data_IF_563692183903
#
_entry.id   IF_563692183903
#
_cell.length_a   1.000
_cell.length_b   1.000
_cell.length_c   1.000
_cell.angle_alpha   90.00
_cell.angle_beta   90.00
_cell.angle_gamma   90.00
#
_symmetry.space_group_name_H-M   'P 1'
#
loop_
_entity.id
_entity.type
_entity.pdbx_description
1 polymer ?
#
# COMPACT_ATOMS: atom_id res chain seq x y z
N UNK A 1 7.15 11.19 -3.48
CA UNK A 1 6.40 11.45 -4.07
C UNK A 1 5.21 10.79 -3.63
N UNK A 2 3.59 11.45 -3.67
CA UNK A 2 2.19 10.41 -3.37
C UNK A 2 2.51 9.11 -4.63
N UNK A 3 2.37 7.78 -4.53
CA UNK A 3 2.57 6.90 -5.30
C UNK A 3 0.63 7.03 -5.72
N UNK A 4 1.26 6.25 -6.82
CA UNK A 4 0.16 6.01 -7.88
C UNK A 4 -0.06 4.18 -7.52
N UNK A 5 -1.19 3.64 -7.57
CA UNK A 5 -1.68 2.20 -7.74
C UNK A 5 -0.23 1.05 -8.19
N UNK A 6 0.31 1.68 -9.30
CA UNK A 6 1.35 0.55 -10.36
C UNK A 6 2.32 0.52 -9.47
N UNK A 7 2.86 1.59 -8.84
CA UNK A 7 3.80 1.92 -7.84
C UNK A 7 3.82 0.98 -6.69
N UNK A 8 2.55 -0.10 -6.17
CA UNK A 8 2.73 -0.75 -5.42
C UNK A 8 3.16 -2.14 -5.69
N UNK A 9 3.76 -2.73 -7.08
CA UNK A 9 4.36 -4.02 -7.15
C UNK A 9 5.55 -4.04 -7.24
N UNK A 10 6.24 -2.68 -7.27
CA UNK A 10 8.09 -2.74 -6.48
C UNK A 10 7.85 -2.45 -5.23
N UNK A 11 6.87 -3.01 -4.41
CA UNK A 11 7.19 -2.49 -2.92
C UNK A 11 6.30 -4.03 -2.28
N UNK A 12 5.67 -4.42 -3.08
CA UNK A 12 4.63 -5.64 -2.68
C UNK A 12 4.29 -6.70 -3.61
N UNK A 13 4.74 -7.30 -3.50
CA UNK A 13 4.06 -8.68 -4.86
C UNK A 13 2.50 -9.39 -3.96
N UNK A 14 2.23 -8.97 -2.94
CA UNK A 14 0.91 -9.02 -2.42
C UNK A 14 -0.62 -8.27 -3.10
N UNK A 15 -0.01 -7.19 -3.59
CA UNK A 15 -1.13 -6.04 -4.07
C UNK A 15 -0.90 -6.62 -5.54
N UNK A 16 -1.73 -8.02 -5.69
CA UNK A 16 -1.97 -8.43 -7.16
C UNK A 16 -3.20 -8.49 -8.05
N UNK A 17 -4.65 -7.29 -7.50
CA UNK A 17 -5.33 -7.37 -7.85
C UNK A 17 -5.13 -5.54 -7.97
N UNK A 18 -5.75 -5.00 -8.68
CA UNK A 18 -6.07 -3.78 -9.65
C UNK A 18 -6.65 -3.00 -7.76
N UNK A 19 -7.38 -3.28 -7.17
CA UNK A 19 -8.28 -3.23 -6.02
C UNK A 19 -7.55 -3.12 -4.73
N UNK A 20 -6.39 -4.20 -4.51
CA UNK A 20 -5.26 -3.91 -4.00
C UNK A 20 -4.42 -3.03 -4.02
N UNK A 21 -3.62 -2.84 -5.24
CA UNK A 21 -2.90 -2.01 -5.69
C UNK A 21 -3.07 -0.08 -5.41
N UNK A 22 -5.01 -0.04 -5.32
CA UNK A 22 -5.88 0.83 -5.07
C UNK A 22 -5.71 1.24 -3.57
N UNK A 23 -5.93 0.31 -2.94
CA UNK A 23 -5.86 0.56 -1.08
C UNK A 23 -4.57 0.31 -0.71
N UNK A 24 -3.29 -0.26 -1.45
CA UNK A 24 -1.93 0.34 -1.07
C UNK A 24 -1.82 1.85 -1.37
N UNK A 25 -1.95 1.94 -2.43
CA UNK A 25 -1.36 3.60 -2.81
C UNK A 25 -2.41 4.89 -2.10
N UNK A 26 -3.36 4.58 -1.64
CA UNK A 26 -4.34 5.16 -0.53
C UNK A 26 -3.91 5.10 0.77
N UNK A 27 -3.35 3.94 1.31
CA UNK A 27 -3.05 3.77 2.41
C UNK A 27 -1.49 4.37 2.63
N UNK A 28 -0.57 4.04 1.80
CA UNK A 28 0.77 4.76 1.70
C UNK A 28 0.93 6.00 2.06
N UNK A 29 -0.10 6.96 0.84
CA UNK A 29 -0.20 8.36 0.60
C UNK A 29 -0.62 9.53 1.83
N UNK A 30 -1.91 8.63 2.25
CA UNK A 30 -2.42 9.21 3.97
C UNK A 30 -1.59 8.38 4.87
N UNK A 31 -0.45 7.80 4.60
CA UNK A 31 0.31 7.75 6.27
C UNK A 31 1.48 8.64 5.84
N UNK A 32 1.93 8.89 4.40
CA UNK A 32 2.95 9.91 4.37
C UNK A 32 2.51 11.31 4.91
N UNK A 33 1.06 11.13 4.36
CA UNK A 33 0.98 12.95 4.34
C UNK A 33 0.81 13.26 5.97
N UNK A 34 0.55 12.46 6.96
CA UNK A 34 0.41 12.54 8.26
C UNK A 34 1.51 12.26 9.32
N UNK A 35 2.49 11.67 8.70
CA UNK A 35 3.82 11.21 9.12
C UNK A 35 5.10 11.75 8.47
N UNK A 36 4.86 12.47 7.07
CA UNK A 36 6.24 12.90 6.39
C UNK A 36 7.46 11.16 6.19
N UNK A 37 7.10 10.41 6.96
CA UNK A 37 7.98 8.88 6.88
C UNK A 37 7.46 8.14 6.05
N UNK A 38 8.30 7.99 4.92
CA UNK A 38 8.67 6.72 3.70
C UNK A 38 8.58 5.71 4.14
N UNK A 39 9.33 5.16 4.56
CA UNK A 39 9.82 3.72 5.54
C UNK A 39 8.46 3.39 6.27
N UNK A 40 7.66 4.54 7.17
CA UNK A 40 6.37 3.85 7.75
C UNK A 40 5.87 3.91 6.65
N UNK A 41 5.47 4.68 5.95
CA UNK A 41 3.99 4.34 4.95
C UNK A 41 4.07 3.13 4.24
N UNK A 42 4.99 2.57 3.34
CA UNK A 42 5.53 1.40 2.83
C UNK A 42 4.89 0.39 3.67
N UNK A 43 6.06 0.45 5.30
CA UNK A 43 5.73 -1.14 5.94
C UNK A 43 3.75 -0.91 6.28
N UNK A 44 3.30 -0.18 6.51
CA UNK A 44 2.05 0.51 6.71
C UNK A 44 0.47 -0.21 5.20
N UNK A 45 0.67 0.03 4.67
CA UNK A 45 0.38 -0.35 3.42
C UNK A 45 1.02 -1.68 2.98
N UNK A 46 2.02 -2.19 2.91
CA UNK A 46 2.51 -3.80 2.87
C UNK A 46 1.34 -4.49 4.03
N UNK A 47 1.20 -3.92 5.26
CA UNK A 47 0.72 -4.85 6.56
C UNK A 47 -1.27 -4.96 5.84
N UNK A 48 -1.18 -3.65 5.56
CA UNK A 48 -2.59 -3.68 5.40
C UNK A 48 -3.25 -4.48 3.86
N UNK A 49 -2.39 -4.58 2.63
CA UNK A 49 -2.52 -5.56 1.54
C UNK A 49 -2.36 -7.09 2.34
N UNK A 50 -1.57 -7.01 2.83
CA UNK A 50 -1.48 -8.35 3.39
C UNK A 50 -2.64 -8.90 4.35
N UNK A 51 -3.42 -8.30 5.10
CA UNK A 51 -4.33 -8.76 5.68
C UNK A 51 -5.56 -8.82 4.68
N UNK A 52 -5.62 -7.88 3.98
CA UNK A 52 -6.99 -7.88 2.56
C UNK A 52 -6.58 -9.60 2.03
N UNK A 53 -5.46 -9.48 1.18
CA UNK A 53 -5.44 -11.36 0.90
C UNK A 53 -5.36 -12.61 2.00
N UNK A 54 -5.25 -12.39 3.42
CA UNK A 54 -5.58 -13.09 4.41
C UNK A 54 -7.05 -13.25 4.63
N UNK A 55 -7.89 -11.93 4.19
CA UNK A 55 -9.09 -12.11 4.37
C UNK A 55 -9.71 -12.85 3.42
N UNK A 56 -9.37 -13.27 2.43
CA UNK A 56 -10.00 -13.60 0.61
C UNK A 56 -10.35 -12.47 -0.26
N UNK A 57 -9.87 -11.28 -0.33
CA UNK A 57 -9.66 -10.30 -1.30
C UNK A 57 -9.15 -10.65 -2.37
#
# INVERSE_FOLDING_TARGET
MPWIPDDAERHTHKAATWALKELWAKVANECLERTGNEGRAIREANAVVARQVKAGY
#
